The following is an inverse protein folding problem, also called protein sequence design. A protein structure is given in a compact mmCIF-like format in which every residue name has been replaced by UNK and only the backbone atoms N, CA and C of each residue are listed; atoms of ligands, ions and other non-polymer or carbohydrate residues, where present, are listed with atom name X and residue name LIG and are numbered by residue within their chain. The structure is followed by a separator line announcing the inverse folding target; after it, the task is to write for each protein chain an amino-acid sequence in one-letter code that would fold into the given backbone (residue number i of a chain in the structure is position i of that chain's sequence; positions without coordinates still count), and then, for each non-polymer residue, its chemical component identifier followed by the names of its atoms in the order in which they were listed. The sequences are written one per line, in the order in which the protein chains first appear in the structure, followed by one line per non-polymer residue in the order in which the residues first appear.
data_IF_820456096385
#
_entry.id   IF_820456096385
#
_cell.length_a   1.000
_cell.length_b   1.000
_cell.length_c   1.000
_cell.angle_alpha   90.00
_cell.angle_beta   90.00
_cell.angle_gamma   90.00
#
_symmetry.space_group_name_H-M   'P 1'
#
loop_
_entity.id
_entity.type
_entity.pdbx_description
1 polymer ?
#
# COMPACT_ATOMS: atom_id res chain seq x y z
N UNK A 1 -10.50 -63.76 -2.11
CA UNK A 1 -9.01 -63.07 -2.71
C UNK A 1 -9.51 -62.26 -3.29
N UNK A 2 -10.51 -61.73 -4.53
CA UNK A 2 -10.65 -60.72 -4.45
C UNK A 2 -11.18 -59.13 -4.02
N UNK A 3 -12.20 -60.01 -2.78
CA UNK A 3 -12.80 -58.99 -2.46
C UNK A 3 -11.89 -57.64 -1.42
N UNK A 4 -11.08 -58.19 -0.83
CA UNK A 4 -9.80 -57.42 -0.15
C UNK A 4 -9.19 -56.45 -0.98
N UNK A 5 -8.85 -56.78 -2.31
CA UNK A 5 -7.87 -55.94 -2.91
C UNK A 5 -9.24 -54.59 -3.37
N UNK A 6 -10.30 -54.89 -4.03
CA UNK A 6 -10.93 -53.50 -4.01
C UNK A 6 -11.52 -52.15 -2.77
N UNK A 7 -11.40 -53.53 -1.56
CA UNK A 7 -11.56 -52.12 -0.40
C UNK A 7 -10.35 -51.78 0.33
N UNK A 8 -8.76 -52.41 -0.28
CA UNK A 8 -7.75 -51.59 -0.41
C UNK A 8 -7.66 -50.28 -1.33
N UNK A 9 -8.30 -50.51 -2.64
CA UNK A 9 -8.22 -49.54 -3.54
C UNK A 9 -9.36 -48.61 -3.43
N UNK A 10 -10.39 -48.84 -2.57
CA UNK A 10 -11.24 -47.80 -2.31
C UNK A 10 -10.96 -46.78 -1.05
N UNK A 11 -10.02 -47.19 -0.35
CA UNK A 11 -9.19 -46.36 0.91
C UNK A 11 -8.34 -45.74 0.46
N UNK A 12 -7.32 -45.97 -0.79
CA UNK A 12 -6.53 -44.80 -0.91
C UNK A 12 -7.21 -43.85 -2.11
N UNK A 13 -8.39 -44.10 -2.24
CA UNK A 13 -9.42 -42.60 -2.97
C UNK A 13 -9.97 -41.70 -1.44
N UNK A 14 -9.56 -41.96 -0.43
CA UNK A 14 -9.98 -40.82 0.67
C UNK A 14 -9.18 -39.64 0.51
N UNK A 15 -10.00 -38.84 -0.50
CA UNK A 15 -9.91 -37.24 -1.14
C UNK A 15 -9.20 -36.59 0.19
N UNK A 16 -8.37 -36.10 0.14
CA UNK A 16 -7.38 -35.19 0.85
C UNK A 16 -8.05 -33.44 0.40
N UNK A 17 -9.61 -33.53 1.06
CA UNK A 17 -9.81 -32.08 1.19
C UNK A 17 -9.18 -31.18 1.76
N UNK A 18 -8.36 -30.89 0.87
CA UNK A 18 -7.42 -29.42 1.90
C UNK A 18 -8.92 -28.46 1.46
N UNK A 19 -9.66 -28.57 3.18
CA UNK A 19 -10.52 -27.57 3.45
C UNK A 19 -9.45 -26.26 3.47
N UNK A 20 -9.62 -25.53 2.09
CA UNK A 20 -9.01 -24.15 1.96
C UNK A 20 -10.00 -23.47 2.90
N UNK A 21 -9.40 -23.05 4.20
CA UNK A 21 -9.82 -22.01 5.57
C UNK A 21 -9.77 -20.58 4.23
N UNK A 22 -11.23 -20.03 4.38
CA UNK A 22 -11.28 -19.13 4.04
C UNK A 22 -10.25 -17.95 4.85
N UNK A 23 -9.49 -17.38 4.38
CA UNK A 23 -8.85 -17.00 4.79
C UNK A 23 -9.10 -15.36 5.42
N UNK A 24 -9.35 -15.00 6.74
CA UNK A 24 -10.25 -13.79 7.10
C UNK A 24 -8.91 -13.21 7.69
N UNK A 25 -9.14 -12.18 6.79
CA UNK A 25 -8.39 -10.89 7.33
C UNK A 25 -8.33 -9.53 7.59
N UNK A 26 -7.41 -10.00 8.97
CA UNK A 26 -7.55 -9.08 10.04
C UNK A 26 -7.09 -7.76 9.89
N UNK A 27 -7.71 -6.49 10.56
CA UNK A 27 -6.65 -4.98 10.07
C UNK A 27 -5.92 -5.22 10.39
N UNK A 28 -5.06 -5.79 11.56
CA UNK A 28 -3.87 -5.20 11.67
C UNK A 28 -2.94 -6.26 10.63
N UNK A 29 -3.66 -7.36 10.01
CA UNK A 29 -2.45 -8.14 9.16
C UNK A 29 -2.65 -6.98 8.18
N UNK A 30 -3.79 -6.40 7.52
CA UNK A 30 -3.74 -5.45 5.85
C UNK A 30 -2.74 -4.10 6.66
N UNK A 31 -3.04 -3.55 7.56
CA UNK A 31 -1.65 -2.61 8.02
C UNK A 31 -0.66 -3.09 8.11
N UNK A 32 -0.16 -4.44 8.70
CA UNK A 32 1.57 -4.31 8.06
C UNK A 32 1.90 -4.71 6.96
N UNK A 33 0.90 -5.70 6.35
CA UNK A 33 0.95 -6.07 5.01
C UNK A 33 1.26 -4.29 4.03
N UNK A 34 0.39 -3.41 4.09
CA UNK A 34 0.53 -2.48 3.64
C UNK A 34 1.71 -1.67 3.58
N UNK A 35 2.22 -1.66 5.13
CA UNK A 35 3.30 -1.05 5.65
C UNK A 35 4.98 -1.41 4.98
N UNK A 36 4.52 -2.66 4.59
CA UNK A 36 5.60 -3.63 4.20
C UNK A 36 5.71 -3.51 2.85
N UNK A 37 4.79 -3.50 2.04
CA UNK A 37 5.08 -4.02 0.35
C UNK A 37 4.30 -2.91 -0.27
N UNK A 38 3.20 -1.71 0.65
CA UNK A 38 2.50 -0.96 -0.44
C UNK A 38 3.70 0.22 -0.62
N UNK A 39 3.30 0.65 -2.57
CA UNK A 39 3.90 1.37 -3.46
C UNK A 39 4.01 2.72 -2.94
N UNK A 40 2.89 3.00 -2.23
CA UNK A 40 3.68 4.75 -1.93
C UNK A 40 4.71 4.78 -0.68
N UNK A 41 4.47 4.24 0.00
CA UNK A 41 5.51 3.88 1.40
C UNK A 41 6.76 3.64 0.44
N UNK A 42 6.99 2.95 -0.36
CA UNK A 42 8.31 2.55 -0.83
C UNK A 42 9.01 3.96 -2.09
N UNK A 43 7.91 4.61 -2.32
CA UNK A 43 8.31 5.81 -3.42
C UNK A 43 8.99 6.49 -2.33
N UNK A 44 8.26 6.56 -1.38
CA UNK A 44 8.91 7.93 -0.17
C UNK A 44 9.47 7.48 0.22
N UNK A 45 10.37 6.24 0.78
CA UNK A 45 11.55 5.64 0.94
C UNK A 45 12.56 5.77 -0.01
N UNK A 46 12.20 5.18 -1.34
CA UNK A 46 13.17 6.01 -2.54
C UNK A 46 13.87 7.38 -2.55
N UNK A 47 12.87 7.99 -1.89
CA UNK A 47 12.80 9.88 -2.59
C UNK A 47 13.83 10.21 -1.13
N UNK A 48 13.50 9.31 0.17
CA UNK A 48 14.16 9.85 1.15
C UNK A 48 15.80 9.24 0.79
N UNK A 49 16.03 7.98 0.29
CA UNK A 49 17.43 7.18 -0.43
C UNK A 49 18.04 8.43 -1.00
N UNK A 50 17.04 9.07 -2.28
CA UNK A 50 18.02 9.53 -3.17
C UNK A 50 18.58 11.19 -2.42
N UNK A 51 17.19 11.84 -1.63
CA UNK A 51 17.93 12.76 -0.80
C UNK A 51 19.35 12.69 0.41
N UNK A 52 19.26 11.37 0.82
CA UNK A 52 20.37 11.35 1.70
C UNK A 52 21.57 11.16 0.71
N UNK A 53 21.67 10.33 -0.52
CA UNK A 53 23.11 10.30 -1.41
C UNK A 53 23.07 11.40 -1.74
N UNK A 54 22.14 12.72 -2.49
CA UNK A 54 22.63 13.65 -2.36
C UNK A 54 23.52 15.08 -1.56
N UNK A 55 22.82 14.63 -0.50
CA UNK A 55 23.71 14.97 1.24
C UNK A 55 24.67 14.02 0.92
N UNK A 56 25.00 12.90 1.05
CA UNK A 56 26.40 12.54 0.64
C UNK A 56 27.11 12.95 -0.02
N UNK A 57 26.90 13.26 -1.57
CA UNK A 57 27.81 14.06 -2.39
C UNK A 57 27.70 15.74 -1.96
N UNK A 58 27.31 15.73 -0.96
CA UNK A 58 27.16 17.29 -0.80
C UNK A 58 28.76 17.88 -0.46
N UNK A 59 29.33 16.85 0.28
CA UNK A 59 30.94 16.70 0.70
C UNK A 59 31.82 16.69 -0.57
N UNK A 60 31.18 17.00 -1.57
CA UNK A 60 32.22 16.68 -2.87
C UNK A 60 32.64 17.90 -3.39
N UNK A 61 32.09 19.04 -2.65
CA UNK A 61 32.27 20.44 -2.84
C UNK A 61 33.42 20.85 -2.56
N UNK A 62 33.47 20.10 -1.23
CA UNK A 62 35.05 20.13 -0.51
C UNK A 62 36.34 19.66 -0.87
N UNK A 63 36.00 19.03 -1.80
CA UNK A 63 36.66 17.83 -2.46
C UNK A 63 37.42 19.01 -3.40
N UNK A 64 39.12 18.74 -4.08
CA UNK A 64 39.34 18.98 -5.14
C UNK A 64 39.58 17.79 -6.14
N UNK A 65 38.99 18.58 -7.20
CA UNK A 65 38.20 18.00 -8.68
C UNK A 65 39.85 17.84 -9.57
N UNK A 66 39.77 16.04 -9.74
CA UNK A 66 40.84 15.66 -10.75
C UNK A 66 39.95 15.82 -11.99
N UNK A 67 40.53 16.48 -13.25
CA UNK A 67 39.88 15.81 -14.65
C UNK A 67 40.97 16.00 -16.06
N UNK A 68 40.89 14.66 -16.34
CA UNK A 68 41.31 14.53 -17.17
C UNK A 68 41.10 14.60 -18.66
N UNK A 69 41.56 15.37 -19.69
CA UNK A 69 41.10 15.49 -20.82
C UNK A 69 42.37 15.07 -22.19
N UNK A 70 41.79 13.93 -23.09
CA UNK A 70 42.77 13.86 -24.06
C UNK A 70 41.55 14.50 -25.39
N UNK A 71 42.28 15.48 -26.53
CA UNK A 71 41.32 15.60 -27.73
C UNK A 71 42.25 15.94 -28.94
N UNK A 72 41.91 15.11 -29.90
CA UNK A 72 42.69 15.29 -30.97
C UNK A 72 41.50 15.89 -32.14
N UNK A 73 41.83 17.20 -32.96
CA UNK A 73 41.54 17.94 -33.84
C UNK A 73 42.04 18.22 -34.64
N UNK A 74 41.66 17.66 -35.94
CA UNK A 74 41.79 17.72 -37.32
C UNK A 74 41.19 18.51 -37.97
N UNK A 75 41.92 19.50 -38.43
CA UNK A 75 41.06 20.79 -39.20
C UNK A 75 41.63 20.78 -40.64
N UNK A 76 40.66 20.89 -41.39
CA UNK A 76 41.44 21.30 -43.18
C UNK A 76 40.21 22.13 -43.90
N UNK A 77 41.04 23.37 -43.65
CA UNK A 77 40.83 24.27 -44.18
C UNK A 77 41.60 25.44 -45.58
N UNK A 78 40.49 25.52 -46.92
CA UNK A 78 40.64 25.91 -47.66
C UNK A 78 40.74 27.47 -47.77
N UNK A 79 42.12 27.91 -47.48
CA UNK A 79 42.27 29.51 -47.13
C UNK A 79 43.18 29.63 -48.31
N UNK A 80 42.87 30.86 -48.74
CA UNK A 80 43.24 31.30 -49.56
C UNK A 80 44.22 32.64 -49.59
N UNK A 81 45.14 33.20 -49.50
CA UNK A 81 45.63 34.12 -48.86
C UNK A 81 46.21 34.85 -50.08
N UNK A 82 45.63 35.96 -50.03
CA UNK A 82 46.18 37.43 -51.52
C UNK A 82 47.22 38.22 -50.87
N UNK A 83 48.49 38.02 -51.19
CA UNK A 83 49.54 39.49 -50.97
C UNK A 83 49.43 40.11 -51.56
N UNK A 84 50.32 41.90 -51.24
CA UNK A 84 50.14 42.69 -52.08
C UNK A 84 51.60 42.37 -53.52
N UNK A 85 52.04 41.53 -53.33
CA UNK A 85 52.56 40.56 -54.52
C UNK A 85 52.08 39.40 -54.69
N UNK A 86 51.92 39.39 -56.23
CA UNK A 86 50.85 38.15 -56.47
C UNK A 86 51.82 36.83 -56.73
N UNK A 87 53.02 36.89 -56.83
CA UNK A 87 54.06 35.77 -56.38
C UNK A 87 54.23 35.11 -55.36
N UNK A 88 53.34 35.68 -54.22
CA UNK A 88 53.31 35.16 -53.07
C UNK A 88 51.87 34.95 -52.60
N UNK A 89 51.21 35.00 -53.60
CA UNK A 89 49.83 34.15 -53.30
C UNK A 89 49.41 32.63 -53.32
N UNK A 90 48.97 32.31 -51.68
CA UNK A 90 49.29 30.78 -51.42
C UNK A 90 47.62 30.29 -51.68
N UNK A 91 47.16 29.50 -52.55
CA UNK A 91 45.62 28.73 -52.56
C UNK A 91 45.97 27.23 -52.08
N UNK A 92 45.57 26.98 -51.13
CA UNK A 92 45.28 25.50 -50.88
C UNK A 92 44.63 24.83 -49.40
N UNK A 93 44.79 23.30 -49.60
CA UNK A 93 43.99 23.25 -48.34
C UNK A 93 45.11 23.19 -47.15
N UNK A 94 44.98 23.44 -46.31
CA UNK A 94 45.48 24.07 -45.16
C UNK A 94 45.29 22.77 -44.09
N UNK A 95 45.80 21.46 -43.80
CA UNK A 95 45.51 20.72 -43.08
C UNK A 95 46.01 20.73 -41.45
N UNK A 96 45.90 20.81 -40.87
CA UNK A 96 46.48 20.56 -39.56
C UNK A 96 45.69 19.58 -38.62
N UNK A 97 46.59 18.85 -37.66
CA UNK A 97 46.47 17.75 -36.83
C UNK A 97 47.10 18.37 -35.59
N UNK A 98 46.17 18.59 -34.36
CA UNK A 98 46.87 19.02 -33.48
C UNK A 98 45.71 18.01 -32.12
N UNK A 99 46.93 17.06 -31.66
CA UNK A 99 46.42 16.25 -30.65
C UNK A 99 46.82 16.93 -28.74
N UNK A 100 46.19 17.05 -27.96
CA UNK A 100 46.26 17.42 -26.55
C UNK A 100 45.86 16.37 -26.06
N UNK A 101 46.52 15.88 -24.30
CA UNK A 101 46.30 15.65 -23.90
C UNK A 101 46.69 16.20 -22.40
N UNK A 102 45.68 16.07 -21.47
CA UNK A 102 46.66 17.08 -19.96
C UNK A 102 45.34 16.70 -18.71
N UNK A 103 45.80 16.93 -17.59
CA UNK A 103 45.60 16.88 -16.31
C UNK A 103 45.15 18.33 -15.67
N UNK A 104 43.88 18.47 -15.23
CA UNK A 104 43.67 19.87 -14.64
C UNK A 104 43.58 19.04 -13.16
N UNK A 105 44.00 19.49 -11.84
CA UNK A 105 43.60 19.71 -10.58
C UNK A 105 43.03 21.46 -10.63
N UNK A 106 41.42 20.94 -9.99
CA UNK A 106 41.17 22.30 -9.71
C UNK A 106 40.79 22.39 -7.77
N UNK A 107 41.16 23.25 -7.27
CA UNK A 107 40.47 22.79 -5.52
C UNK A 107 40.28 23.90 -5.39
N UNK A 108 39.11 23.95 -4.89
CA UNK A 108 38.07 25.79 -4.14
C UNK A 108 38.24 25.79 -2.81
N UNK A 109 39.67 27.14 -2.42
CA UNK A 109 39.74 27.24 -1.13
C UNK A 109 39.21 27.46 -0.55
N UNK A 110 37.99 28.71 -0.92
CA UNK A 110 37.06 29.57 -0.31
C UNK A 110 35.48 29.98 -1.21
N UNK A 111 34.61 30.15 -1.29
CA UNK A 111 33.60 30.50 -1.99
C UNK A 111 32.43 31.13 -1.30
N UNK A 112 32.90 32.25 -0.65
CA UNK A 112 32.00 32.71 0.22
C UNK A 112 31.07 32.09 1.30
N UNK A 113 31.77 30.91 1.64
CA UNK A 113 30.36 30.05 2.49
C UNK A 113 29.50 29.25 1.61
N UNK A 114 29.08 29.71 0.77
CA UNK A 114 27.88 28.47 -0.52
C UNK A 114 28.10 27.62 -0.04
N UNK A 115 29.30 26.88 -0.19
CA UNK A 115 29.51 25.40 0.35
C UNK A 115 28.95 24.40 1.55
N UNK A 116 29.26 25.74 2.63
CA UNK A 116 28.18 25.28 3.95
C UNK A 116 26.85 25.43 3.55
N UNK A 117 26.28 26.56 3.23
CA UNK A 117 25.21 27.01 3.05
C UNK A 117 24.46 25.23 2.37
N UNK A 118 24.88 25.34 0.77
CA UNK A 118 24.46 24.33 0.48
C UNK A 118 24.45 22.89 1.07
N UNK A 119 25.37 22.23 1.99
CA UNK A 119 25.14 21.23 3.11
C UNK A 119 24.42 21.45 3.39
N UNK A 120 23.76 22.38 4.62
CA UNK A 120 22.88 22.57 5.54
C UNK A 120 21.78 22.64 4.66
N UNK A 121 21.70 22.86 3.54
CA UNK A 121 20.28 22.84 2.94
C UNK A 121 20.19 21.41 2.48
N UNK A 122 20.95 20.55 1.62
CA UNK A 122 20.45 18.87 1.40
C UNK A 122 20.34 18.26 3.04
N UNK A 123 20.99 18.74 3.95
CA UNK A 123 20.53 17.84 5.59
C UNK A 123 19.05 18.29 5.69
N UNK A 124 18.80 19.84 5.34
CA UNK A 124 17.51 19.77 5.76
C UNK A 124 16.48 19.38 5.03
N UNK A 125 16.80 18.82 3.48
CA UNK A 125 15.84 18.39 2.77
C UNK A 125 16.02 16.65 2.92
N UNK A 126 17.18 15.97 3.22
CA UNK A 126 17.05 14.90 3.79
C UNK A 126 16.00 14.69 5.17
N UNK A 127 16.19 15.18 6.09
CA UNK A 127 15.45 15.55 7.33
C UNK A 127 13.45 15.71 6.73
N UNK A 128 13.25 16.82 6.29
CA UNK A 128 12.20 16.40 4.90
C UNK A 128 11.59 15.29 4.69
N UNK A 129 12.33 15.16 4.12
CA UNK A 129 12.38 13.50 3.24
C UNK A 129 12.13 12.19 4.46
N UNK A 130 12.32 12.22 5.71
CA UNK A 130 11.95 11.73 6.76
C UNK A 130 11.01 11.72 7.33
N UNK A 131 10.32 13.17 7.33
CA UNK A 131 9.08 13.53 8.09
C UNK A 131 7.80 12.88 6.72
N UNK A 132 8.46 13.90 5.28
CA UNK A 132 7.58 13.02 4.58
C UNK A 132 7.14 11.12 4.20
N UNK A 133 8.33 10.43 5.03
CA UNK A 133 8.25 9.11 4.56
C UNK A 133 7.22 8.67 5.69
N UNK A 134 7.70 9.12 6.98
CA UNK A 134 6.22 9.35 8.23
C UNK A 134 4.77 9.55 7.88
N UNK A 135 4.58 10.69 7.31
CA UNK A 135 3.48 11.01 7.06
C UNK A 135 2.71 10.03 5.75
N UNK A 136 3.40 9.68 5.20
CA UNK A 136 3.16 8.48 3.82
C UNK A 136 2.67 7.39 4.54
N UNK A 137 3.29 7.11 5.68
CA UNK A 137 2.88 5.64 6.41
C UNK A 137 1.70 5.84 7.00
N UNK A 138 1.41 7.41 7.91
CA UNK A 138 0.16 7.20 8.62
C UNK A 138 -1.24 7.91 7.25
N UNK A 139 -0.66 8.25 6.24
CA UNK A 139 -1.76 8.60 5.63
C UNK A 139 -2.06 6.63 4.99
N UNK A 140 -1.14 6.19 4.59
CA UNK A 140 -1.62 4.98 4.13
C UNK A 140 -2.25 3.80 5.61
N UNK A 141 -1.78 3.98 6.64
CA UNK A 141 -2.48 3.67 7.54
C UNK A 141 -4.07 3.66 7.49
N UNK A 142 -4.23 5.66 7.56
CA UNK A 142 -5.85 5.90 7.14
C UNK A 142 -6.35 5.29 6.36
N UNK A 143 -6.10 5.31 5.18
CA UNK A 143 -6.29 5.38 3.84
C UNK A 143 -6.82 3.16 3.90
N UNK A 144 -6.54 2.08 4.52
CA UNK A 144 -6.18 1.26 4.48
C UNK A 144 -7.44 0.95 5.87
N UNK A 145 -7.54 1.93 6.76
CA UNK A 145 -8.69 1.76 8.04
C UNK A 145 -9.73 2.19 7.23
N UNK A 146 -10.01 3.11 6.20
CA UNK A 146 -11.23 3.69 5.44
C UNK A 146 -11.75 2.69 4.52
N UNK A 147 -10.90 2.09 4.04
CA UNK A 147 -10.95 1.28 3.21
C UNK A 147 -11.48 -0.26 3.60
N UNK A 148 -11.23 -0.54 4.40
CA UNK A 148 -11.24 -1.83 5.34
C UNK A 148 -12.65 -1.60 5.91
N UNK A 149 -13.10 -0.38 6.68
CA UNK A 149 -14.75 0.04 7.29
C UNK A 149 -15.51 -0.30 5.96
N UNK A 150 -15.09 0.39 4.98
CA UNK A 150 -16.08 0.63 3.84
C UNK A 150 -16.76 -0.78 3.59
N UNK A 151 -15.69 -1.33 3.16
CA UNK A 151 -15.78 -3.57 2.82
C UNK A 151 -16.74 -3.52 3.91
N UNK A 152 -16.64 -3.67 5.38
CA UNK A 152 -17.77 -3.64 6.49
C UNK A 152 -19.02 -3.66 6.19
N UNK A 153 -18.98 -2.31 5.89
CA UNK A 153 -20.33 -1.05 5.87
C UNK A 153 -21.01 -2.36 4.23
N UNK A 154 -20.12 -2.49 3.29
CA UNK A 154 -20.55 -3.10 2.11
C UNK A 154 -21.38 -4.05 2.79
N UNK A 155 -20.89 -4.47 3.35
CA UNK A 155 -20.90 -6.33 3.39
C UNK A 155 -22.21 -6.59 4.58
N UNK A 156 -22.68 -5.36 5.22
CA UNK A 156 -24.00 -5.25 6.11
C UNK A 156 -25.01 -4.73 5.22
N UNK A 157 -24.85 -3.65 4.74
CA UNK A 157 -25.92 -3.64 3.45
C UNK A 157 -26.19 -4.95 2.17
N UNK A 158 -25.40 -5.59 2.35
CA UNK A 158 -25.49 -6.59 1.13
C UNK A 158 -26.43 -7.59 2.15
N UNK A 159 -26.41 -7.70 3.48
CA UNK A 159 -27.19 -8.88 4.24
C UNK A 159 -28.48 -7.95 4.33
N UNK A 160 -28.50 -7.02 4.47
CA UNK A 160 -30.16 -6.29 4.55
C UNK A 160 -30.57 -6.10 3.11
N UNK A 161 -29.74 -5.90 1.83
CA UNK A 161 -30.47 -6.37 0.81
C UNK A 161 -30.43 -7.58 0.56
N UNK A 162 -30.29 -8.96 0.74
CA UNK A 162 -30.58 -9.96 0.70
C UNK A 162 -31.65 -10.04 1.52
N UNK A 163 -31.85 -10.17 3.09
CA UNK A 163 -33.22 -9.89 3.38
C UNK A 163 -33.91 -9.49 2.78
N UNK A 164 -34.30 -8.26 2.21
CA UNK A 164 -35.41 -7.58 1.52
C UNK A 164 -35.86 -7.78 0.33
N UNK A 165 -34.77 -9.17 -0.50
CA UNK A 165 -34.84 -10.05 -1.51
C UNK A 165 -35.82 -10.82 -0.89
N UNK A 166 -34.96 -11.86 -0.19
CA UNK A 166 -36.33 -12.69 0.66
C UNK A 166 -37.50 -12.39 0.88
N UNK A 167 -38.40 -11.50 1.41
CA UNK A 167 -39.09 -10.63 1.92
C UNK A 167 -40.28 -10.23 0.26
N UNK A 168 -39.42 -9.65 -0.65
CA UNK A 168 -40.28 -9.61 -1.85
C UNK A 168 -40.61 -10.86 -2.49
N UNK A 169 -39.29 -12.07 -2.69
CA UNK A 169 -40.19 -13.30 -2.89
C UNK A 169 -41.02 -13.63 -2.02
N UNK A 170 -41.77 -13.83 -1.23
CA UNK A 170 -42.64 -14.12 -0.23
C UNK A 170 -44.08 -12.75 -0.39
N UNK A 171 -43.39 -11.76 -0.93
CA UNK A 171 -44.50 -11.08 -1.75
C UNK A 171 -44.89 -11.59 -2.82
N UNK A 172 -44.54 -11.88 -3.88
CA UNK A 172 -44.67 -12.59 -4.87
C UNK A 172 -45.30 -13.55 -4.79
N UNK A 173 -44.78 -14.68 -3.75
CA UNK A 173 -45.93 -15.92 -4.18
C UNK A 173 -47.31 -15.66 -3.18
N UNK A 174 -47.00 -14.93 -2.28
CA UNK A 174 -48.93 -14.25 -1.97
C UNK A 174 -49.45 -13.66 -2.71
N UNK A 175 -49.07 -12.53 -4.04
CA UNK A 175 -49.68 -12.16 -4.92
C UNK A 175 -50.25 -13.78 -6.11
N UNK A 176 -49.29 -14.36 -6.25
CA UNK A 176 -49.15 -15.40 -6.95
C UNK A 176 -50.69 -15.90 -6.72
N UNK A 177 -50.36 -16.70 -5.36
CA UNK A 177 -51.53 -17.02 -4.32
C UNK A 177 -52.74 -16.74 -4.45
N UNK A 178 -52.80 -14.98 -4.24
CA UNK A 178 -54.05 -14.52 -4.41
C UNK A 178 -55.26 -14.69 -5.63
N UNK A 179 -54.02 -14.16 -7.00
CA UNK A 179 -54.50 -14.09 -8.20
C UNK A 179 -54.99 -15.70 -8.35
N UNK A 180 -54.43 -17.13 -8.12
CA UNK A 180 -54.99 -18.34 -8.32
C UNK A 180 -56.14 -18.76 -7.88
N UNK A 181 -56.94 -18.18 -7.00
CA UNK A 181 -57.77 -18.02 -6.03
C UNK A 181 -59.02 -16.96 -6.23
N UNK A 182 -58.75 -16.24 -7.49
CA UNK A 182 -59.80 -15.13 -8.08
C UNK A 182 -59.38 -14.01 -6.81
N UNK A 183 -58.61 -14.25 -5.59
CA UNK A 183 -58.80 -13.33 -4.80
C UNK A 183 -57.60 -11.35 -5.07
N UNK A 184 -57.30 -11.63 -5.98
CA UNK A 184 -56.36 -10.90 -6.49
C UNK A 184 -55.84 -10.33 -8.23
N UNK A 185 -55.83 -9.44 -8.02
CA UNK A 185 -55.07 -9.11 -9.84
C UNK A 185 -54.31 -9.42 -10.23
N UNK A 186 -53.94 -9.09 -11.78
CA UNK A 186 -52.51 -9.63 -12.52
C UNK A 186 -51.77 -8.45 -12.24
N UNK A 187 -52.53 -7.26 -12.35
CA UNK A 187 -51.36 -6.27 -12.07
C UNK A 187 -50.84 -6.15 -10.47
N UNK A 188 -51.25 -6.28 -9.98
CA UNK A 188 -50.55 -6.65 -8.63
C UNK A 188 -49.26 -7.85 -8.29
N UNK A 189 -49.91 -9.01 -9.21
CA UNK A 189 -48.58 -9.33 -9.28
C UNK A 189 -47.32 -9.34 -10.37
N UNK A 190 -47.47 -8.56 -11.41
CA UNK A 190 -46.59 -7.95 -12.15
C UNK A 190 -45.91 -7.04 -11.20
N UNK A 191 -46.53 -5.78 -10.86
CA UNK A 191 -45.86 -5.02 -9.88
C UNK A 191 -44.67 -5.63 -8.92
N UNK A 192 -45.42 -6.55 -7.70
CA UNK A 192 -44.61 -7.39 -7.02
C UNK A 192 -43.51 -8.04 -8.02
N UNK A 193 -43.61 -8.13 -9.21
CA UNK A 193 -42.01 -8.83 -9.56
C UNK A 193 -41.20 -8.04 -10.43
N UNK A 194 -41.89 -6.65 -11.06
CA UNK A 194 -41.10 -5.57 -10.94
C UNK A 194 -39.98 -5.48 -9.47
N UNK A 195 -40.73 -5.34 -8.66
CA UNK A 195 -40.03 -4.67 -7.02
C UNK A 195 -39.22 -5.72 -7.23
N UNK A 196 -39.19 -7.14 -6.99
CA UNK A 196 -37.97 -8.03 -7.18
C UNK A 196 -37.33 -7.60 -7.68
N UNK A 197 -37.37 -8.20 -9.33
CA UNK A 197 -35.96 -7.47 -10.10
C UNK A 197 -35.60 -6.40 -9.70
N UNK A 198 -36.32 -5.59 -9.06
CA UNK A 198 -35.35 -4.01 -8.93
C UNK A 198 -34.44 -4.48 -7.98
N UNK A 199 -34.68 -5.21 -6.64
CA UNK A 199 -34.03 -5.91 -5.51
C UNK A 199 -32.57 -6.57 -6.27
N UNK A 200 -32.93 -7.35 -7.07
CA UNK A 200 -32.15 -8.06 -7.78
C UNK A 200 -31.06 -7.04 -8.39
N UNK A 201 -31.63 -5.94 -8.91
CA UNK A 201 -30.43 -5.67 -9.85
C UNK A 201 -29.59 -4.33 -8.74
N UNK A 202 -30.00 -3.92 -7.03
CA UNK A 202 -29.45 -3.42 -6.37
C UNK A 202 -28.60 -4.22 -5.75
N UNK A 203 -28.87 -5.67 -5.61
CA UNK A 203 -27.55 -6.19 -5.18
C UNK A 203 -26.56 -6.71 -5.69
N UNK A 204 -26.97 -6.90 -6.95
CA UNK A 204 -25.85 -6.50 -8.34
C UNK A 204 -24.92 -5.74 -7.80
N UNK A 205 -25.45 -5.06 -8.14
CA UNK A 205 -24.83 -3.39 -8.15
C UNK A 205 -23.63 -3.16 -6.93
N UNK A 206 -24.52 -3.42 -5.80
CA UNK A 206 -23.96 -3.56 -4.46
C UNK A 206 -22.58 -4.60 -4.08
N UNK A 207 -22.77 -5.64 -5.38
CA UNK A 207 -21.86 -7.05 -5.01
C UNK A 207 -20.66 -6.63 -6.09
N UNK A 208 -21.09 -5.80 -6.85
CA UNK A 208 -20.16 -4.79 -7.67
C UNK A 208 -19.04 -4.50 -7.00
N UNK A 209 -20.00 -3.29 -6.66
CA UNK A 209 -19.35 -2.20 -5.65
C UNK A 209 -18.19 -2.93 -4.62
N UNK A 210 -18.94 -3.91 -4.16
CA UNK A 210 -18.21 -4.31 -2.88
C UNK A 210 -16.29 -5.19 -3.19
N UNK A 211 -16.53 -5.69 -4.41
CA UNK A 211 -15.14 -6.21 -5.17
C UNK A 211 -14.37 -5.27 -5.34
N UNK A 212 -14.87 -4.17 -5.79
CA UNK A 212 -14.46 -2.76 -6.43
C UNK A 212 -13.35 -2.71 -5.07
N UNK A 213 -14.11 -2.30 -4.00
CA UNK A 213 -13.32 -1.93 -2.51
C UNK A 213 -12.56 -2.78 -2.38
N UNK A 214 -12.68 -4.39 -2.37
CA UNK A 214 -11.89 -5.77 -2.04
C UNK A 214 -10.23 -5.55 -2.94
N UNK A 215 -10.56 -5.06 -4.30
CA UNK A 215 -9.59 -4.71 -5.23
C UNK A 215 -8.87 -3.49 -4.99
N UNK A 216 -9.47 -2.38 -4.58
CA UNK A 216 -8.75 -1.00 -4.12
C UNK A 216 -7.78 -1.52 -2.68
N UNK A 217 -8.47 -2.18 -1.76
CA UNK A 217 -7.28 -2.84 -0.44
C UNK A 217 -6.79 -3.59 -1.48
N UNK A 218 -6.46 -4.35 -2.31
CA UNK A 218 -5.63 -5.20 -2.92
C UNK A 218 -4.50 -4.25 -3.16
N UNK A 219 -4.61 -3.78 -3.81
CA UNK A 219 -3.17 -2.50 -4.47
C UNK A 219 -2.81 -1.51 -3.62
N UNK A 220 -3.19 -1.53 -2.13
CA UNK A 220 -2.66 -0.28 -0.76
C UNK A 220 -2.05 -1.40 -0.21
N UNK A 221 -2.35 -2.95 -0.48
CA UNK A 221 -1.20 -3.62 0.11
C UNK A 221 -0.17 -4.66 -0.93
N UNK A 222 -0.23 -3.47 -2.24
CA UNK A 222 1.32 -4.45 -3.33
C UNK A 222 0.42 -5.32 -3.54
N UNK A 223 -0.85 -5.52 -3.69
CA UNK A 223 -1.51 -6.83 -4.76
C UNK A 223 -0.75 -8.49 -3.72
N UNK A 224 -0.38 -8.23 -2.64
CA UNK A 224 -0.25 -9.63 -1.97
C UNK A 224 -1.47 -10.41 -1.39
N UNK A 225 -2.87 -9.55 -1.12
CA UNK A 225 -4.07 -10.29 -0.90
C UNK A 225 -4.83 -11.49 -1.69
N UNK A 226 -4.96 -12.75 -1.28
CA UNK A 226 -5.06 -13.63 -2.14
C UNK A 226 -6.20 -13.07 -3.32
N UNK A 227 -6.66 -13.90 -4.28
CA UNK A 227 -7.88 -13.54 -5.27
C UNK A 227 -9.12 -13.87 -4.47
N UNK A 228 -9.14 -14.39 -3.70
CA UNK A 228 -10.58 -14.34 -2.45
C UNK A 228 -10.15 -14.17 -0.87
N UNK A 229 -11.14 -13.27 -0.65
CA UNK A 229 -10.57 -13.04 0.74
C UNK A 229 -11.99 -13.10 1.46
N UNK A 230 -12.03 -13.04 2.60
CA UNK A 230 -13.62 -12.52 3.68
C UNK A 230 -12.81 -11.29 4.77
N UNK A 231 -13.38 -10.36 4.86
CA UNK A 231 -12.90 -9.11 6.32
C UNK A 231 -14.35 -9.76 7.54
N UNK A 232 -13.58 -9.49 8.32
CA UNK A 232 -14.28 -9.84 9.79
C UNK A 232 -15.16 -8.57 10.00
N UNK A 233 -16.51 -9.26 10.69
CA UNK A 233 -17.47 -8.74 10.26
C UNK A 233 -18.38 -8.03 11.50
N UNK A 234 -17.36 -7.61 12.41
CA UNK A 234 -17.66 -6.85 13.89
C UNK A 234 -16.62 -5.62 14.13
N UNK A 235 -17.22 -4.42 13.82
CA UNK A 235 -16.44 -3.09 14.16
C UNK A 235 -16.39 -3.38 16.02
N UNK A 236 -15.45 -3.50 16.65
CA UNK A 236 -15.75 -3.12 17.92
C UNK A 236 -15.19 -1.74 17.99
N UNK A 237 -16.16 -0.63 17.95
CA UNK A 237 -16.28 0.70 18.38
C UNK A 237 -16.14 0.90 19.72
N UNK A 238 -14.85 1.06 20.10
CA UNK A 238 -14.67 1.51 21.78
C UNK A 238 -15.15 3.13 21.47
N UNK A 239 -16.50 3.35 22.66
CA UNK A 239 -16.82 4.40 22.27
C UNK A 239 -16.33 5.60 23.86
N UNK A 240 -14.98 4.69 24.67
CA UNK A 240 -14.41 5.23 25.45
C UNK A 240 -13.36 5.79 25.22
N UNK A 241 -12.68 6.50 24.10
CA UNK A 241 -11.46 6.96 23.85
C UNK A 241 -12.18 8.22 25.00
N UNK A 242 -11.17 8.71 25.80
CA UNK A 242 -11.00 9.96 26.75
C UNK A 242 -9.30 10.39 25.74
N UNK A 243 -9.89 12.17 25.84
CA UNK A 243 -9.07 12.92 25.65
C UNK A 243 -7.18 12.70 25.79
N UNK A 244 -7.47 12.41 27.24
CA UNK A 244 -6.24 11.82 28.56
C UNK A 244 -5.55 11.00 27.79
N UNK A 245 -6.61 9.71 27.28
CA UNK A 245 -5.96 8.53 26.95
C UNK A 245 -4.80 8.79 25.55
N UNK A 246 -5.65 9.70 24.67
CA UNK A 246 -5.00 9.57 23.92
C UNK A 246 -3.70 10.27 23.50
N UNK A 247 -3.83 11.47 24.72
CA UNK A 247 -2.32 12.32 24.39
C UNK A 247 -0.98 11.54 25.41
N UNK A 248 -1.78 10.47 26.47
CA UNK A 248 -0.36 9.92 26.96
C UNK A 248 -0.43 8.85 25.77
N UNK A 249 -0.89 8.09 24.92
CA UNK A 249 -0.36 7.06 24.18
C UNK A 249 0.15 7.80 23.21
N UNK A 250 0.33 9.05 22.80
CA UNK A 250 0.93 9.72 22.01
C UNK A 250 2.66 10.37 22.63
N UNK A 251 2.32 10.35 23.64
CA UNK A 251 3.54 10.59 24.30
C UNK A 251 4.55 9.52 24.27
N UNK A 252 3.87 8.69 24.94
CA UNK A 252 4.45 7.32 25.68
C UNK A 252 4.87 6.01 24.47
N UNK A 253 4.28 6.10 23.37
CA UNK A 253 4.09 5.35 22.08
C UNK A 253 4.49 5.58 20.59
N UNK A 254 5.10 7.39 20.84
CA UNK A 254 5.62 7.30 19.98
C UNK A 254 7.14 6.80 19.62
N UNK A 255 6.79 5.47 19.06
CA UNK A 255 7.92 5.04 18.04
C UNK A 255 9.28 5.56 18.34
N UNK A 256 9.83 4.50 18.84
CA UNK A 256 11.28 4.10 18.80
C UNK A 256 12.06 3.92 17.76
N UNK A 257 11.72 4.95 16.77
CA UNK A 257 12.94 4.99 15.55
C UNK A 257 13.89 6.09 15.53
N UNK A 258 15.43 5.91 16.37
CA UNK A 258 16.44 7.07 16.16
C UNK A 258 16.56 7.01 14.67
N UNK A 259 16.94 8.54 14.71
CA UNK A 259 17.76 8.67 13.04
C UNK A 259 18.64 8.33 12.91
N UNK A 260 19.40 7.42 13.20
CA UNK A 260 20.84 6.94 13.44
C UNK A 260 20.79 5.53 12.23
N UNK A 261 20.38 5.71 10.87
CA UNK A 261 20.67 4.76 9.84
C UNK A 261 20.83 3.76 9.99
N UNK A 262 20.64 2.63 11.26
CA UNK A 262 20.97 1.25 11.40
C UNK A 262 19.81 0.40 11.84
N UNK A 263 18.92 0.10 10.50
CA UNK A 263 18.43 -1.78 10.37
C UNK A 263 17.52 -1.74 11.52
N UNK A 264 16.14 -1.66 11.40
CA UNK A 264 14.70 -2.05 12.33
C UNK A 264 15.33 -3.97 12.26
N UNK A 265 16.04 -4.48 12.85
CA UNK A 265 15.55 -5.86 13.50
C UNK A 265 14.42 -5.74 14.22
N UNK A 266 13.56 -6.61 13.69
CA UNK A 266 12.32 -6.57 14.18
C UNK A 266 12.42 -7.58 15.51
N UNK A 267 13.27 -7.64 16.13
CA UNK A 267 13.89 -8.18 17.51
C UNK A 267 14.06 -7.54 19.01
N UNK A 268 13.88 -6.05 18.93
CA UNK A 268 13.82 -5.30 20.04
C UNK A 268 12.47 -4.81 20.13
N UNK A 269 11.77 -4.94 19.13
CA UNK A 269 9.95 -4.79 19.62
C UNK A 269 9.21 -6.48 20.32
N UNK A 270 10.37 -6.63 21.10
CA UNK A 270 9.48 -7.97 22.00
C UNK A 270 8.71 -7.71 22.83
N UNK A 271 7.35 -6.45 22.15
CA UNK A 271 6.19 -6.65 23.27
C UNK A 271 4.77 -6.29 22.08
N UNK A 272 4.57 -7.37 21.11
CA UNK A 272 3.59 -7.89 20.47
C UNK A 272 2.20 -7.11 21.43
N UNK A 273 2.34 -7.06 22.44
CA UNK A 273 0.81 -6.75 23.08
C UNK A 273 0.64 -5.97 23.84
N UNK A 274 1.32 -4.68 23.66
CA UNK A 274 1.17 -3.46 23.75
C UNK A 274 0.22 -2.62 22.77
N UNK A 275 -0.20 -2.96 21.61
CA UNK A 275 -1.36 -2.43 21.25
C UNK A 275 -2.62 -3.07 20.99
N UNK A 276 -2.91 -4.21 21.40
CA UNK A 276 -3.48 -4.93 22.13
C UNK A 276 -4.77 -4.30 23.49
N UNK A 277 -3.96 -3.75 23.87
CA UNK A 277 -4.45 -3.57 25.51
C UNK A 277 -5.21 -1.96 25.22
N UNK A 278 -5.53 -1.30 23.84
CA UNK A 278 -5.87 -0.06 23.43
C UNK A 278 -7.91 -0.82 23.56
N UNK A 279 -7.63 -1.82 22.87
CA UNK A 279 -9.69 -2.42 22.78
C UNK A 279 -9.97 -3.57 23.54
N UNK A 280 -9.16 -3.58 24.74
CA UNK A 280 -9.72 -4.72 25.44
C UNK A 280 -9.96 -3.68 27.22
N UNK A 281 -11.61 -3.33 27.23
CA UNK A 281 -11.98 -3.78 28.66
C UNK A 281 -12.74 -4.93 28.96
N UNK A 282 -12.55 -5.87 30.09
CA UNK A 282 -13.55 -6.92 30.21
C UNK A 282 -13.29 -8.57 29.60
N UNK A 283 -11.95 -8.79 30.08
CA UNK A 283 -11.76 -10.05 30.14
C UNK A 283 -11.73 -10.55 31.57
N UNK A 284 -12.22 -10.38 32.37
CA UNK A 284 -12.51 -10.59 34.06
C UNK A 284 -13.70 -10.26 34.42
N UNK A 285 -14.91 -11.35 34.24
CA UNK A 285 -16.07 -11.51 35.39
C UNK A 285 -16.99 -12.41 34.44
N UNK A 286 -16.00 -13.31 33.15
CA UNK A 286 -16.74 -14.67 32.90
C UNK A 286 -16.38 -15.77 33.21
N UNK A 287 -15.67 -15.97 34.41
CA UNK A 287 -14.96 -17.31 35.01
C UNK A 287 -15.67 -17.28 36.25
N UNK A 288 -16.22 -16.98 36.86
CA UNK A 288 -16.74 -16.77 38.42
C UNK A 288 -18.40 -17.34 37.82
N UNK A 289 -18.41 -17.10 37.35
CA UNK A 289 -20.32 -17.51 36.38
C UNK A 289 -20.91 -18.92 36.50
N UNK A 290 -19.58 -19.58 35.79
CA UNK A 290 -19.73 -20.79 35.08
C UNK A 290 -19.64 -21.80 36.29
N UNK A 291 -19.12 -21.47 37.34
CA UNK A 291 -19.36 -22.36 38.33
C UNK A 291 -20.13 -22.96 39.29
N UNK A 292 -21.01 -21.88 39.51
CA UNK A 292 -22.34 -21.97 40.13
C UNK A 292 -23.29 -22.40 39.58
N UNK A 293 -23.75 -22.62 38.53
CA UNK A 293 -25.26 -23.19 38.12
C UNK A 293 -24.86 -25.19 37.41
N UNK A 294 -23.85 -25.66 38.43
CA UNK A 294 -23.40 -27.44 38.48
C UNK A 294 -23.91 -27.45 39.84
N UNK A 295 -24.36 -26.67 40.91
CA UNK A 295 -24.48 -27.51 42.07
C UNK A 295 -26.02 -26.89 42.31
N UNK A 296 -27.12 -27.12 41.47
CA UNK A 296 -28.37 -27.25 42.19
C UNK A 296 -29.37 -28.42 41.20
N UNK A 297 -29.02 -29.48 41.03
CA UNK A 297 -29.76 -30.33 40.86
C UNK A 297 -29.48 -31.64 41.93
#
# INVERSE_FOLDING_TARGET
MKLSIVAALVAVSSVTFSAYSQNQVLLEEVIALALENGYDVRLSKNALEAASTDNGFAVGGFLPQVNGSASTTWNNNNQKLEFQDASRNNSGKAESNNTSAGVQLSWLLFDGARMFATRARLAEIERQGEINVKNQMVNTIAQVITNYNNIIQQKQQLRALEELMSLNEERVRLADRKLSVGAGIKQELLQARLDLNAQRTQFINQQAAMEQLKNQLNVLVGMKLPATFEVSDSIVINLTITKEEITDNIESKNFCCNPSGRICLLQSCSNANALVNIFQPFRLELLTTIHLLTIKS
#
